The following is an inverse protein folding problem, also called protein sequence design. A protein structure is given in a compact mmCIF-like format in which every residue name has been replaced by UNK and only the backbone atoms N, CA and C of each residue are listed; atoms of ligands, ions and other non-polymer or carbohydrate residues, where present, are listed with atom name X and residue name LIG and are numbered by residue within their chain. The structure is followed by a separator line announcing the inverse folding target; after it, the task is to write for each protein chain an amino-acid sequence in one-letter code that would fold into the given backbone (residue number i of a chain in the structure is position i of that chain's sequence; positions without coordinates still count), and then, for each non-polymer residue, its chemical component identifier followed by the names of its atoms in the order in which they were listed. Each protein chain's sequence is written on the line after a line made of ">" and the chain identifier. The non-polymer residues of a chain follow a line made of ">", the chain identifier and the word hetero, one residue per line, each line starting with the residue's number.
data_IF_311964455747
#
_entry.id   IF_311964455747
#
_cell.length_a   1.000
_cell.length_b   1.000
_cell.length_c   1.000
_cell.angle_alpha   90.00
_cell.angle_beta   90.00
_cell.angle_gamma   90.00
#
_symmetry.space_group_name_H-M   'P 1'
#
loop_
_entity.id
_entity.type
_entity.pdbx_description
1 polymer ?
#
# COMPACT_ATOMS: atom_id res chain seq x y z
N UNK A 1 30.43 -4.86 -49.01
CA UNK A 1 29.59 -3.82 -48.49
C UNK A 1 28.13 -4.57 -47.75
N UNK A 2 28.61 -4.30 -46.26
CA UNK A 2 27.79 -5.17 -45.69
C UNK A 2 26.92 -3.74 -44.99
N UNK A 3 25.39 -3.95 -45.23
CA UNK A 3 24.58 -3.85 -44.92
C UNK A 3 24.28 -3.00 -43.43
N UNK A 4 23.95 -2.10 -43.57
CA UNK A 4 24.00 -1.54 -41.82
C UNK A 4 22.83 -1.95 -40.88
N UNK A 5 22.94 -2.50 -39.98
CA UNK A 5 21.99 -3.25 -39.16
C UNK A 5 20.73 -2.09 -38.71
N UNK A 6 19.48 -2.44 -38.83
CA UNK A 6 18.59 -1.61 -38.49
C UNK A 6 18.50 -1.15 -36.87
N UNK A 7 19.12 0.29 -36.50
CA UNK A 7 18.87 0.60 -35.24
C UNK A 7 17.18 0.23 -34.64
N UNK A 8 17.28 -0.53 -33.45
CA UNK A 8 15.98 -0.73 -33.03
C UNK A 8 15.78 0.74 -32.41
N UNK A 9 14.31 1.01 -33.09
CA UNK A 9 13.31 1.84 -32.58
C UNK A 9 12.97 1.40 -31.38
N UNK A 10 13.49 1.83 -30.01
CA UNK A 10 12.97 1.64 -28.60
C UNK A 10 11.92 2.99 -28.56
N UNK A 11 10.26 2.66 -28.58
CA UNK A 11 9.34 3.07 -28.85
C UNK A 11 9.53 3.81 -27.39
N UNK A 12 9.13 4.85 -27.00
CA UNK A 12 8.98 5.58 -25.33
C UNK A 12 7.53 5.04 -25.23
N UNK A 13 7.35 4.16 -24.14
CA UNK A 13 5.60 3.93 -24.12
C UNK A 13 5.25 5.57 -23.78
N UNK A 14 3.83 5.41 -24.20
CA UNK A 14 3.30 6.31 -23.62
C UNK A 14 2.89 6.47 -21.72
N UNK A 15 2.87 7.54 -21.59
CA UNK A 15 2.13 7.71 -19.54
C UNK A 15 1.07 7.13 -19.77
N UNK A 16 0.16 6.80 -20.17
CA UNK A 16 -0.64 5.88 -19.77
C UNK A 16 -0.54 4.35 -20.06
N UNK A 17 0.73 3.84 -21.04
CA UNK A 17 1.35 2.77 -20.86
C UNK A 17 1.89 2.32 -19.65
N UNK A 18 2.67 3.65 -19.53
CA UNK A 18 3.69 3.13 -18.05
C UNK A 18 2.61 2.95 -16.94
N UNK A 19 1.73 3.82 -16.51
CA UNK A 19 0.88 3.84 -15.63
C UNK A 19 -0.15 2.26 -15.41
N UNK A 20 -0.18 1.58 -17.20
CA UNK A 20 -1.04 0.15 -17.00
C UNK A 20 0.16 -0.72 -16.62
N UNK A 21 1.22 -0.50 -17.02
CA UNK A 21 2.08 -1.47 -16.77
C UNK A 21 2.45 -1.66 -14.99
N UNK A 22 2.69 -0.57 -15.10
CA UNK A 22 2.91 -0.51 -13.25
C UNK A 22 1.44 -0.84 -12.66
N UNK A 23 0.18 -0.42 -12.72
CA UNK A 23 -0.79 -1.38 -12.43
C UNK A 23 -0.82 -3.09 -12.51
N UNK A 24 -0.47 -3.43 -13.95
CA UNK A 24 -0.50 -4.83 -13.99
C UNK A 24 0.84 -5.36 -13.19
N UNK A 25 1.88 -4.54 -13.09
CA UNK A 25 2.81 -5.15 -12.01
C UNK A 25 2.67 -5.93 -10.90
N UNK A 26 1.40 -4.94 -10.20
CA UNK A 26 1.02 -4.87 -9.20
C UNK A 26 0.38 -6.16 -8.76
N UNK A 27 -0.33 -6.28 -9.74
CA UNK A 27 -1.36 -7.39 -9.54
C UNK A 27 -0.80 -8.54 -10.31
N UNK A 28 0.05 -8.72 -10.93
CA UNK A 28 0.45 -10.02 -11.64
C UNK A 28 1.45 -11.03 -11.00
N UNK A 29 2.03 -10.51 -10.05
CA UNK A 29 2.85 -11.01 -9.07
C UNK A 29 2.08 -10.96 -7.66
N UNK A 30 1.63 -12.35 -7.21
CA UNK A 30 1.38 -12.50 -5.56
C UNK A 30 2.59 -12.37 -4.63
N UNK A 31 2.72 -11.02 -4.13
CA UNK A 31 4.15 -10.67 -3.53
C UNK A 31 4.64 -9.45 -4.19
N UNK A 32 3.79 -8.43 -5.30
CA UNK A 32 4.59 -7.73 -6.32
C UNK A 32 5.19 -6.98 -5.61
N UNK A 33 6.31 -6.43 -5.11
CA UNK A 33 6.58 -4.77 -4.80
C UNK A 33 6.26 -3.73 -5.66
N UNK A 34 5.96 -2.94 -5.75
CA UNK A 34 5.87 -1.11 -6.44
C UNK A 34 6.90 -0.55 -6.24
N UNK A 35 8.05 -0.66 -7.63
CA UNK A 35 9.13 0.10 -7.87
C UNK A 35 9.53 1.14 -7.31
N UNK A 36 10.10 2.09 -6.50
CA UNK A 36 9.71 3.68 -6.02
C UNK A 36 9.58 4.71 -7.15
N UNK A 37 10.88 3.78 -8.40
CA UNK A 37 10.60 5.23 -9.67
C UNK A 37 8.96 4.76 -10.01
N UNK A 38 8.98 4.12 -10.08
CA UNK A 38 7.20 3.80 -10.61
C UNK A 38 6.17 4.34 -9.85
N UNK A 39 6.29 4.35 -8.55
CA UNK A 39 5.68 4.74 -7.81
C UNK A 39 5.03 6.77 -7.78
N UNK A 40 6.71 6.93 -8.37
CA UNK A 40 7.06 8.46 -8.43
C UNK A 40 6.10 9.01 -9.31
N UNK A 41 6.59 8.31 -10.12
CA UNK A 41 5.21 8.40 -11.86
C UNK A 41 4.16 8.28 -11.54
N UNK A 42 3.14 7.91 -10.57
CA UNK A 42 1.86 7.83 -10.26
C UNK A 42 1.66 9.33 -9.38
N UNK A 43 2.53 9.53 -8.55
CA UNK A 43 2.57 10.77 -7.51
C UNK A 43 2.61 11.84 -9.11
N UNK A 44 3.61 11.84 -8.92
CA UNK A 44 3.71 12.80 -10.29
C UNK A 44 2.57 13.23 -11.32
N UNK A 45 1.96 12.47 -11.85
CA UNK A 45 0.63 12.35 -12.45
C UNK A 45 -0.26 12.81 -11.59
N UNK A 46 -0.07 12.18 -9.90
CA UNK A 46 -1.60 13.05 -9.23
C UNK A 46 -1.25 14.49 -9.17
N UNK A 47 -0.05 14.92 -9.14
CA UNK A 47 0.45 16.35 -8.62
C UNK A 47 0.16 17.08 -9.91
N UNK A 48 0.26 16.81 -11.53
CA UNK A 48 0.04 17.52 -12.48
C UNK A 48 -1.71 17.76 -12.62
N UNK A 49 -2.36 16.34 -12.48
CA UNK A 49 -4.09 16.71 -12.67
C UNK A 49 -4.53 17.84 -11.86
N UNK A 50 -3.66 17.93 -10.13
CA UNK A 50 -4.53 18.70 -8.96
C UNK A 50 -4.21 20.38 -9.81
N UNK A 51 -2.57 20.22 -10.71
CA UNK A 51 -2.75 21.41 -10.79
C UNK A 51 -3.38 22.25 -12.32
N UNK A 52 -3.25 21.63 -12.49
CA UNK A 52 -4.68 21.57 -14.51
C UNK A 52 -5.66 21.66 -13.70
N UNK A 53 -6.46 20.99 -12.83
CA UNK A 53 -8.00 20.89 -12.42
C UNK A 53 -8.14 21.54 -11.09
N UNK A 54 -7.42 22.03 -10.72
CA UNK A 54 -7.39 22.76 -9.08
C UNK A 54 -7.27 21.98 -7.83
N UNK A 55 -7.89 20.72 -8.24
CA UNK A 55 -8.45 19.18 -7.56
C UNK A 55 -8.33 18.10 -8.49
N UNK A 56 -7.81 16.99 -7.54
CA UNK A 56 -8.15 15.81 -8.14
C UNK A 56 -9.61 15.26 -8.43
N UNK A 57 -9.83 14.92 -9.78
CA UNK A 57 -11.14 14.31 -9.91
C UNK A 57 -10.92 12.60 -9.97
N UNK A 58 -11.77 11.68 -8.62
CA UNK A 58 -11.79 10.49 -9.06
C UNK A 58 -11.94 10.01 -10.02
N UNK A 59 -11.21 8.98 -10.88
CA UNK A 59 -11.79 8.43 -12.30
C UNK A 59 -12.57 6.88 -12.07
N UNK A 60 -12.04 6.35 -10.92
CA UNK A 60 -13.04 5.03 -10.65
C UNK A 60 -14.04 4.96 -9.73
N UNK A 61 -13.43 5.32 -8.71
CA UNK A 61 -14.43 5.23 -7.46
C UNK A 61 -15.13 6.60 -7.77
N UNK A 62 -16.75 6.13 -7.53
CA UNK A 62 -17.95 7.54 -6.75
C UNK A 62 -17.42 8.39 -5.82
N UNK A 63 -18.11 9.03 -5.46
CA UNK A 63 -17.96 9.86 -3.76
C UNK A 63 -17.96 9.15 -2.73
N UNK A 64 -18.89 8.35 -2.83
CA UNK A 64 -18.82 7.46 -1.27
C UNK A 64 -18.10 6.71 -1.28
N UNK A 65 -17.55 5.91 -2.42
CA UNK A 65 -16.18 4.87 -2.39
C UNK A 65 -15.03 5.79 -2.32
N UNK A 66 -14.77 6.94 -2.74
CA UNK A 66 -13.86 7.61 -2.72
C UNK A 66 -13.50 8.29 -1.46
N UNK A 67 -14.36 9.08 -0.52
CA UNK A 67 -14.49 8.84 0.97
C UNK A 67 -14.33 8.37 1.92
N UNK A 68 -14.81 6.61 1.48
CA UNK A 68 -14.73 5.98 2.31
C UNK A 68 -13.44 5.41 1.98
N UNK A 69 -11.96 5.65 1.23
CA UNK A 69 -11.20 5.13 0.76
C UNK A 69 -10.23 6.29 1.40
N UNK A 70 -10.68 7.50 1.57
CA UNK A 70 -9.91 8.44 1.78
C UNK A 70 -9.89 8.21 3.31
N UNK A 71 -11.24 8.10 4.20
CA UNK A 71 -10.95 8.00 5.48
C UNK A 71 -9.97 6.58 5.94
N UNK A 72 -10.00 5.53 4.88
CA UNK A 72 -9.74 4.18 5.29
C UNK A 72 -7.76 4.59 5.53
N UNK A 73 -7.36 5.48 4.44
CA UNK A 73 -5.89 5.79 4.00
C UNK A 73 -5.94 6.45 5.32
N UNK A 74 -6.16 7.84 5.89
CA UNK A 74 -6.02 8.47 7.28
C UNK A 74 -6.17 7.16 8.41
N UNK A 75 -6.98 6.73 8.42
CA UNK A 75 -6.82 5.39 9.61
C UNK A 75 -5.64 4.56 9.35
N UNK A 76 -5.11 4.20 7.96
CA UNK A 76 -4.00 3.31 8.24
C UNK A 76 -2.51 4.13 8.77
N UNK A 77 -2.38 5.30 8.19
CA UNK A 77 -1.46 6.18 8.66
C UNK A 77 -2.26 7.70 8.89
N UNK A 78 -1.82 7.71 10.03
CA UNK A 78 -2.64 8.63 10.63
C UNK A 78 -1.24 10.28 10.54
N UNK A 79 -1.91 11.67 10.19
CA UNK A 79 -1.12 12.19 11.18
C UNK A 79 -0.42 12.39 12.27
N UNK A 80 0.62 12.98 12.57
CA UNK A 80 1.15 13.28 14.28
C UNK A 80 1.77 14.09 13.98
N UNK A 81 3.30 14.88 14.73
CA UNK A 81 3.44 15.86 15.12
C UNK A 81 4.47 15.73 14.08
N UNK A 82 4.58 15.11 13.53
CA UNK A 82 6.21 15.62 11.97
C UNK A 82 5.58 15.17 10.96
N UNK A 83 4.64 14.40 10.77
CA UNK A 83 4.16 14.65 9.21
C UNK A 83 2.55 14.05 9.48
N UNK A 84 2.17 14.95 7.96
CA UNK A 84 1.09 14.56 7.48
C UNK A 84 0.26 13.39 7.14
N UNK A 85 -0.86 12.93 7.23
CA UNK A 85 -1.13 11.30 7.48
C UNK A 85 -1.18 11.18 5.37
N UNK A 86 -1.74 9.77 5.15
CA UNK A 86 -1.69 9.33 3.86
C UNK A 86 -3.00 9.97 3.24
N UNK A 87 -3.73 10.34 3.44
CA UNK A 87 -4.44 10.91 2.96
C UNK A 87 -3.76 12.31 2.50
N UNK A 88 -3.44 13.07 3.04
CA UNK A 88 -2.66 14.50 3.20
C UNK A 88 -1.61 14.19 1.86
N UNK A 89 -0.83 12.89 1.92
CA UNK A 89 0.00 12.66 0.98
C UNK A 89 -0.66 12.32 -0.43
N UNK A 90 -1.93 11.95 -0.22
CA UNK A 90 -2.50 11.61 -1.52
C UNK A 90 -2.55 10.04 -2.10
N UNK A 91 -2.87 9.71 -0.73
CA UNK A 91 -2.43 7.94 -1.23
C UNK A 91 -3.90 7.37 -1.51
N UNK A 92 -5.23 8.08 -1.12
CA UNK A 92 -6.82 8.03 -2.16
C UNK A 92 -6.60 7.97 -4.09
N UNK A 93 -6.05 9.61 -4.23
CA UNK A 93 -5.74 9.68 -5.53
C UNK A 93 -4.81 8.60 -6.00
N UNK A 94 -3.55 7.96 -5.36
CA UNK A 94 -2.85 6.98 -6.21
C UNK A 94 -3.22 5.85 -6.73
N UNK A 95 -3.87 5.53 -5.57
CA UNK A 95 -5.14 3.94 -5.46
C UNK A 95 -6.39 4.44 -6.65
N UNK A 96 -6.76 5.44 -6.46
CA UNK A 96 -8.10 5.80 -7.58
C UNK A 96 -7.13 5.75 -9.10
N UNK A 97 -5.83 6.38 -8.97
CA UNK A 97 -5.58 6.17 -10.43
C UNK A 97 -5.33 4.82 -10.83
N UNK A 98 -4.06 4.55 -10.19
CA UNK A 98 -3.83 2.74 -10.36
C UNK A 98 -5.02 1.85 -10.87
N UNK A 99 -6.14 1.99 -9.59
CA UNK A 99 -7.47 1.14 -9.74
C UNK A 99 -7.55 1.41 -11.45
N UNK A 100 -7.99 2.59 -11.97
CA UNK A 100 -8.80 3.09 -13.30
C UNK A 100 -8.35 2.28 -14.30
N UNK A 101 -6.31 1.80 -14.08
CA UNK A 101 -5.65 1.40 -15.17
C UNK A 101 -6.01 0.08 -15.16
N UNK A 102 -6.33 -0.10 -14.07
CA UNK A 102 -6.03 -1.85 -13.96
C UNK A 102 -7.32 -2.80 -13.50
N UNK A 103 -8.41 -3.74 -14.53
CA UNK A 103 -10.01 -4.03 -14.18
C UNK A 103 -9.74 -5.28 -12.53
N UNK A 104 -8.57 -5.89 -12.59
CA UNK A 104 -8.38 -6.79 -11.02
C UNK A 104 -7.77 -6.01 -10.07
N UNK A 105 -7.15 -5.08 -10.27
CA UNK A 105 -7.33 -3.93 -9.31
C UNK A 105 -8.31 -3.21 -8.69
N UNK A 106 -9.07 -3.03 -9.55
CA UNK A 106 -10.40 -2.35 -9.44
C UNK A 106 -11.75 -3.03 -8.61
N UNK A 107 -11.15 -4.28 -9.39
CA UNK A 107 -12.41 -5.38 -8.50
C UNK A 107 -12.10 -5.47 -7.35
N UNK A 108 -10.80 -5.75 -6.60
CA UNK A 108 -10.82 -5.49 -5.29
C UNK A 108 -11.14 -4.58 -4.31
N UNK A 109 -10.92 -3.57 -4.98
CA UNK A 109 -11.08 -2.10 -4.36
C UNK A 109 -12.77 -1.80 -4.35
N UNK A 110 -13.57 -2.06 -5.31
CA UNK A 110 -14.91 -1.83 -4.78
C UNK A 110 -15.53 -2.66 -4.22
N UNK A 111 -14.97 -3.87 -4.70
CA UNK A 111 -15.69 -5.03 -4.11
C UNK A 111 -15.28 -5.48 -2.42
N UNK A 112 -14.15 -4.80 -1.67
CA UNK A 112 -13.87 -4.32 -0.80
C UNK A 112 -14.48 -3.26 -0.30
N UNK A 113 -14.72 -2.22 -0.79
CA UNK A 113 -15.34 -1.04 -0.11
C UNK A 113 -17.38 -1.51 -0.05
N UNK A 114 -17.29 -2.28 -0.55
CA UNK A 114 -19.04 -2.62 -0.68
C UNK A 114 -19.05 -3.32 0.50
N UNK A 115 -18.23 -4.27 0.44
CA UNK A 115 -18.23 -5.63 1.68
C UNK A 115 -17.66 -4.85 2.80
N UNK A 116 -16.52 -3.83 3.15
CA UNK A 116 -16.90 -3.12 4.33
C UNK A 116 -18.16 -2.28 4.67
N UNK A 117 -18.97 -1.86 3.97
CA UNK A 117 -20.11 -1.09 4.07
C UNK A 117 -21.01 -1.74 4.37
N UNK A 118 -21.31 -3.12 4.03
CA UNK A 118 -22.03 -4.31 4.26
C UNK A 118 -21.66 -4.61 5.74
N UNK A 119 -20.92 -4.94 5.98
CA UNK A 119 -20.36 -5.60 7.12
C UNK A 119 -20.03 -4.46 8.72
N UNK A 120 -20.13 -2.84 8.10
CA UNK A 120 -20.59 -2.20 9.27
C UNK A 120 -22.24 -1.84 9.26
N UNK A 121 -22.68 -1.95 7.96
CA UNK A 121 -24.16 -2.12 8.22
C UNK A 121 -24.98 -2.83 9.35
N UNK A 122 -24.44 -4.29 9.67
CA UNK A 122 -24.76 -5.05 10.53
C UNK A 122 -24.77 -4.57 11.86
N UNK A 123 -23.30 -4.16 11.86
CA UNK A 123 -22.75 -3.74 13.38
C UNK A 123 -23.13 -2.72 13.70
N UNK A 124 -23.54 -1.23 12.98
CA UNK A 124 -24.01 -0.07 13.33
C UNK A 124 -25.16 0.46 12.15
N UNK A 125 -25.77 -0.24 11.80
CA UNK A 125 -26.56 0.18 10.75
C UNK A 125 -26.43 1.19 9.90
N UNK A 126 -24.98 1.73 9.85
CA UNK A 126 -24.79 2.98 9.06
C UNK A 126 -23.71 2.25 7.78
N UNK A 127 -23.40 3.31 6.68
CA UNK A 127 -22.02 2.76 6.16
C UNK A 127 -20.61 3.14 7.06
N UNK A 128 -19.43 2.70 6.49
CA UNK A 128 -18.14 3.08 7.18
C UNK A 128 -17.86 3.85 7.74
N UNK A 129 -17.98 4.99 6.05
CA UNK A 129 -17.81 6.44 6.54
C UNK A 129 -18.50 7.22 7.54
N UNK A 130 -19.97 6.84 7.72
CA UNK A 130 -21.22 7.40 8.32
C UNK A 130 -20.90 7.28 9.98
N UNK A 131 -20.24 5.85 10.26
CA UNK A 131 -20.23 5.65 11.06
C UNK A 131 -19.43 6.22 12.26
N UNK A 132 -19.39 6.30 13.57
CA UNK A 132 -18.43 6.60 14.43
C UNK A 132 -16.98 6.12 14.07
N UNK A 133 -16.22 7.13 14.87
CA UNK A 133 -14.61 6.37 14.60
C UNK A 133 -13.97 5.32 15.66
N UNK A 134 -15.25 5.35 16.60
CA UNK A 134 -14.58 4.30 17.61
C UNK A 134 -15.16 2.74 16.94
N UNK A 135 -16.03 2.56 16.40
CA UNK A 135 -17.30 1.25 15.17
C UNK A 135 -16.19 0.85 14.05
N UNK A 136 -15.24 2.03 13.30
CA UNK A 136 -14.56 1.81 12.44
C UNK A 136 -13.45 1.52 12.91
N UNK A 137 -12.72 1.73 13.98
CA UNK A 137 -11.73 1.28 14.37
C UNK A 137 -11.53 -0.08 14.93
N UNK A 138 -12.50 -0.49 15.77
CA UNK A 138 -13.30 -1.84 15.89
C UNK A 138 -13.45 -2.88 15.01
N UNK A 139 -13.86 -2.39 13.47
CA UNK A 139 -13.91 -3.30 12.47
C UNK A 139 -12.53 -3.86 11.94
N UNK A 140 -11.80 -2.33 12.15
CA UNK A 140 -10.34 -2.38 11.04
C UNK A 140 -9.60 -3.94 12.16
N UNK A 141 -9.29 -3.60 13.78
CA UNK A 141 -8.97 -3.96 14.30
C UNK A 141 -9.57 -5.86 14.20
N UNK A 142 -11.03 -5.69 14.00
CA UNK A 142 -11.16 -7.21 13.64
C UNK A 142 -10.59 -8.03 12.59
N UNK A 143 -10.06 -7.12 11.44
CA UNK A 143 -9.53 -7.79 10.48
C UNK A 143 -8.03 -7.85 10.74
N UNK A 144 -7.21 -7.10 11.58
CA UNK A 144 -5.63 -7.43 11.93
C UNK A 144 -5.80 -8.46 12.70
N UNK A 145 -6.85 -8.70 13.81
CA UNK A 145 -6.49 -9.44 14.62
C UNK A 145 -6.64 -10.76 14.02
N UNK A 146 -7.79 -11.12 12.92
CA UNK A 146 -7.83 -12.25 12.44
C UNK A 146 -6.78 -12.46 10.83
N UNK A 147 -6.59 -11.40 11.02
CA UNK A 147 -5.01 -11.95 10.14
C UNK A 147 -3.76 -12.10 10.99
N UNK A 148 -3.71 -11.99 11.67
CA UNK A 148 -2.99 -12.15 12.83
C UNK A 148 -2.76 -13.70 13.54
N UNK A 149 -4.05 -13.96 13.63
CA UNK A 149 -4.61 -15.47 14.46
C UNK A 149 -4.21 -16.46 13.45
N UNK A 150 -4.58 -16.04 11.54
CA UNK A 150 -4.82 -17.13 10.58
C UNK A 150 -3.24 -16.88 10.32
N UNK A 151 -1.76 -16.31 10.20
CA UNK A 151 -0.40 -16.14 10.19
C UNK A 151 -0.16 -17.20 11.31
N UNK A 152 -0.31 -16.70 12.26
CA UNK A 152 -0.28 -17.63 13.73
C UNK A 152 0.01 -19.53 13.80
N UNK A 153 -1.55 -19.94 13.36
CA UNK A 153 -2.00 -20.45 12.72
C UNK A 153 -1.12 -21.79 12.00
N UNK A 154 -1.05 -20.42 10.43
CA UNK A 154 -0.30 -21.11 9.66
C UNK A 154 1.53 -21.55 10.20
N UNK A 155 2.01 -20.57 10.99
CA UNK A 155 3.34 -20.55 11.39
C UNK A 155 2.87 -22.24 11.99
N UNK A 156 2.03 -22.81 12.62
CA UNK A 156 2.33 -23.59 14.20
C UNK A 156 2.35 -24.49 12.77
N UNK A 157 1.24 -24.63 11.85
CA UNK A 157 1.26 -25.88 11.29
C UNK A 157 2.57 -26.21 10.23
N UNK A 158 3.32 -25.16 9.63
CA UNK A 158 4.46 -25.46 9.38
C UNK A 158 5.23 -25.52 10.24
N UNK A 159 6.03 -25.48 11.38
CA UNK A 159 6.67 -26.07 12.42
C UNK A 159 6.56 -27.01 12.55
N UNK A 160 5.26 -27.79 12.78
CA UNK A 160 4.87 -28.98 12.73
C UNK A 160 5.50 -30.17 11.41
N UNK A 161 5.17 -29.67 10.37
CA UNK A 161 5.57 -30.12 9.10
C UNK A 161 7.05 -29.72 8.87
N UNK A 162 8.39 -29.28 9.97
CA UNK A 162 9.68 -29.15 9.58
C UNK A 162 9.67 -28.20 8.58
N UNK A 163 8.63 -27.25 7.89
CA UNK A 163 9.03 -26.07 6.96
C UNK A 163 8.85 -25.00 7.03
N UNK A 164 9.87 -24.24 7.49
CA UNK A 164 9.36 -22.67 8.15
C UNK A 164 9.74 -21.85 6.74
N UNK A 165 8.16 -21.70 6.12
CA UNK A 165 8.10 -20.53 5.42
C UNK A 165 8.48 -19.14 5.82
N UNK A 166 9.01 -18.24 5.85
CA UNK A 166 9.02 -17.10 5.97
C UNK A 166 7.76 -16.67 5.44
N UNK A 167 6.13 -16.01 6.03
CA UNK A 167 5.28 -15.35 5.45
C UNK A 167 5.80 -13.86 5.81
N UNK A 168 6.43 -13.23 4.56
CA UNK A 168 6.61 -11.71 5.02
C UNK A 168 5.52 -10.90 5.66
N UNK A 169 5.57 -10.43 7.08
CA UNK A 169 4.89 -8.94 6.91
C UNK A 169 4.72 -8.06 5.55
N UNK A 170 3.67 -7.99 5.21
CA UNK A 170 3.22 -6.62 4.19
C UNK A 170 3.13 -7.59 2.27
N UNK A 171 3.15 -8.58 2.51
CA UNK A 171 2.25 -9.31 0.87
C UNK A 171 0.94 -8.51 0.75
N UNK A 172 0.69 -8.73 -0.51
CA UNK A 172 -0.41 -8.33 -1.03
C UNK A 172 -1.46 -9.51 -1.02
N UNK A 173 -2.84 -9.33 -0.71
CA UNK A 173 -3.83 -10.17 -0.58
C UNK A 173 -3.86 -11.17 0.28
N UNK A 174 -3.62 -11.10 1.51
CA UNK A 174 -3.45 -12.12 2.65
C UNK A 174 -4.74 -12.20 2.30
N UNK A 175 -5.11 -13.97 2.42
CA UNK A 175 -6.06 -15.07 2.14
C UNK A 175 -6.60 -15.45 3.88
N UNK A 176 -7.38 -15.22 4.15
CA UNK A 176 -8.14 -16.16 5.45
C UNK A 176 -9.44 -16.67 5.39
N UNK A 177 -9.67 -18.37 5.95
CA UNK A 177 -10.34 -18.95 5.87
C UNK A 177 -11.76 -18.79 6.68
N UNK A 178 -11.45 -17.53 7.14
CA UNK A 178 -12.79 -16.89 8.15
C UNK A 178 -13.68 -16.39 7.50
N UNK A 179 -15.26 -16.05 7.97
CA UNK A 179 -15.92 -15.44 7.61
C UNK A 179 -15.63 -14.05 7.19
N UNK A 180 -14.50 -13.38 8.23
CA UNK A 180 -13.90 -12.21 7.85
C UNK A 180 -13.19 -11.89 6.84
N UNK A 181 -13.19 -13.18 5.87
CA UNK A 181 -11.36 -13.59 4.87
C UNK A 181 -12.15 -12.65 3.72
N UNK A 182 -13.26 -12.21 3.06
CA UNK A 182 -12.95 -11.04 1.87
C UNK A 182 -12.44 -9.97 2.72
N UNK A 183 -12.77 -9.66 3.96
CA UNK A 183 -12.66 -8.24 4.41
C UNK A 183 -10.67 -8.31 4.95
N UNK A 184 -9.98 -9.40 5.10
CA UNK A 184 -8.79 -9.22 5.42
C UNK A 184 -8.51 -9.57 4.20
N UNK A 185 -8.64 -10.07 2.86
CA UNK A 185 -8.22 -9.96 1.68
C UNK A 185 -7.42 -8.29 1.41
N UNK A 186 -9.00 -7.65 0.97
CA UNK A 186 -9.33 -6.46 0.79
C UNK A 186 -8.19 -5.46 1.60
N UNK A 187 -8.64 -5.81 2.98
CA UNK A 187 -7.63 -4.52 3.93
C UNK A 187 -5.94 -4.80 3.88
N UNK A 188 -5.46 -5.91 3.52
CA UNK A 188 -4.44 -6.06 3.28
C UNK A 188 -4.04 -5.56 2.08
N UNK A 189 -4.19 -5.71 1.07
CA UNK A 189 -3.96 -5.22 -0.45
C UNK A 189 -4.08 -3.12 0.12
N UNK A 190 -5.47 -2.74 0.91
CA UNK A 190 -5.53 -1.44 1.28
C UNK A 190 -4.29 -0.76 1.81
N UNK A 191 -4.15 -1.74 3.17
CA UNK A 191 -2.79 -1.14 3.89
C UNK A 191 -1.46 -1.19 3.32
N UNK A 192 -1.22 -2.46 2.40
CA UNK A 192 -0.24 -2.55 1.83
C UNK A 192 -0.27 -0.78 0.87
N UNK A 193 -0.91 -0.96 -0.14
CA UNK A 193 -0.77 -0.12 -1.08
C UNK A 193 -1.04 1.55 -0.09
N UNK A 194 -1.31 1.54 0.29
CA UNK A 194 -1.52 3.03 1.10
C UNK A 194 -0.24 3.32 1.74
N UNK A 195 0.32 2.32 2.16
CA UNK A 195 1.74 2.33 3.12
C UNK A 195 3.01 2.83 1.90
N UNK A 196 2.42 1.98 0.77
CA UNK A 196 3.53 2.17 -0.35
C UNK A 196 3.16 3.33 -0.81
N UNK A 197 1.90 4.37 -1.09
CA UNK A 197 1.73 5.60 -1.50
C UNK A 197 2.24 6.43 -0.68
N UNK A 198 2.13 6.00 0.92
CA UNK A 198 2.99 7.21 1.56
C UNK A 198 4.07 7.18 1.73
N UNK A 199 4.88 6.23 1.71
CA UNK A 199 6.36 6.24 2.13
C UNK A 199 7.60 6.37 0.54
N UNK A 200 6.28 6.49 -0.75
CA UNK A 200 7.13 6.74 -1.92
C UNK A 200 6.55 8.36 -2.11
N UNK A 201 5.68 8.79 -1.59
CA UNK A 201 5.55 10.38 -1.57
C UNK A 201 6.31 11.61 -1.06
N UNK A 202 6.38 12.74 -1.55
CA UNK A 202 7.13 13.59 -0.71
C UNK A 202 7.03 13.99 0.74
N UNK A 203 5.66 13.84 1.14
CA UNK A 203 5.39 13.69 2.68
C UNK A 203 6.32 12.86 3.30
N UNK A 204 6.05 11.33 2.92
CA UNK A 204 6.69 10.58 3.66
C UNK A 204 8.12 9.73 3.49
N UNK A 205 8.56 10.53 2.13
CA UNK A 205 10.37 10.45 2.23
C UNK A 205 10.77 11.23 2.94
N UNK A 206 9.88 12.57 3.30
CA UNK A 206 10.52 13.30 4.54
C UNK A 206 10.87 12.55 5.74
N UNK A 207 9.49 12.42 6.28
CA UNK A 207 9.18 11.58 7.11
C UNK A 207 9.91 10.87 8.25
N UNK A 208 10.58 9.78 7.00
CA UNK A 208 11.73 8.78 7.18
C UNK A 208 13.09 9.96 6.42
N UNK A 209 12.99 11.16 6.98
CA UNK A 209 14.59 11.68 6.59
C UNK A 209 15.26 10.99 5.52
N UNK A 210 14.61 10.35 4.87
CA UNK A 210 15.21 9.73 3.60
C UNK A 210 16.18 11.01 2.72
N UNK A 211 17.72 10.68 2.69
CA UNK A 211 18.40 11.41 1.70
C UNK A 211 19.29 10.76 0.76
N UNK A 212 18.21 9.48 0.17
CA UNK A 212 19.01 9.04 -0.79
C UNK A 212 20.37 8.36 -0.79
N UNK A 213 20.64 7.42 -1.69
CA UNK A 213 21.96 6.74 -1.48
C UNK A 213 23.21 7.80 -1.84
N UNK A 214 23.66 8.13 -1.16
CA UNK A 214 24.89 9.09 -1.27
C UNK A 214 26.48 7.52 -1.34
N UNK A 215 27.27 8.07 -2.26
CA UNK A 215 28.43 7.28 -2.99
C UNK A 215 29.15 7.60 -1.55
N UNK A 216 29.53 6.62 -0.73
CA UNK A 216 30.56 6.80 0.49
C UNK A 216 31.73 6.58 0.27
N UNK A 217 32.74 7.16 0.64
CA UNK A 217 34.10 7.17 -0.36
C UNK A 217 34.95 5.79 1.03
N UNK A 218 33.68 5.60 2.49
CA UNK A 218 34.27 4.69 3.27
C UNK A 218 32.84 4.37 3.62
N UNK A 219 32.96 2.91 4.24
CA UNK A 219 31.65 2.50 5.08
C UNK A 219 31.45 2.48 6.41
N UNK A 220 30.70 3.46 6.74
CA UNK A 220 30.93 3.83 8.04
C UNK A 220 29.16 4.14 8.40
N UNK A 221 29.20 3.14 9.75
CA UNK A 221 27.59 2.80 10.20
C UNK A 221 27.97 3.81 11.51
N UNK A 222 26.57 4.82 11.32
CA UNK A 222 26.57 5.65 12.70
C UNK A 222 26.33 4.88 14.00
N UNK A 223 26.98 5.35 14.81
CA UNK A 223 27.05 4.96 15.89
C UNK A 223 25.80 4.64 17.03
N UNK A 224 24.99 5.60 16.58
CA UNK A 224 23.76 5.25 16.91
C UNK A 224 22.63 4.70 15.96
N UNK A 225 23.34 4.40 14.90
CA UNK A 225 22.37 3.16 14.49
C UNK A 225 22.54 1.67 15.07
N UNK A 226 24.09 1.33 15.38
CA UNK A 226 24.64 0.35 16.28
C UNK A 226 24.17 0.27 17.69
N UNK A 227 24.33 1.12 18.41
CA UNK A 227 23.62 1.55 19.65
C UNK A 227 22.20 0.75 19.66
N UNK A 228 21.06 1.48 18.56
CA UNK A 228 19.63 1.04 18.29
C UNK A 228 19.88 -0.56 17.74
N UNK A 229 20.39 -1.05 17.37
CA UNK A 229 20.41 -2.44 17.23
C UNK A 229 20.57 -3.10 18.03
N UNK A 230 21.73 -2.86 19.06
CA UNK A 230 22.18 -3.50 20.63
C UNK A 230 21.38 -3.44 21.31
N UNK A 231 20.40 -2.51 21.41
CA UNK A 231 19.66 -2.44 22.62
C UNK A 231 18.87 -3.41 22.24
N UNK A 232 18.24 -3.91 20.95
CA UNK A 232 17.14 -4.56 20.38
C UNK A 232 17.73 -6.22 19.92
N UNK A 233 19.02 -6.35 20.41
CA UNK A 233 19.41 -7.87 19.95
C UNK A 233 19.12 -9.09 20.85
N UNK A 234 18.96 -9.76 21.13
CA UNK A 234 19.75 -11.09 21.97
C UNK A 234 20.30 -11.22 22.96
N UNK A 235 21.44 -10.54 22.11
CA UNK A 235 22.70 -10.98 22.64
C UNK A 235 23.30 -9.36 22.94
N UNK A 236 22.50 -8.32 23.27
CA UNK A 236 22.95 -7.06 24.12
C UNK A 236 23.00 -7.67 25.65
N UNK A 237 22.74 -8.64 26.03
CA UNK A 237 22.76 -8.62 27.78
C UNK A 237 23.85 -9.29 27.93
N UNK A 238 25.13 -8.87 27.61
CA UNK A 238 26.24 -9.56 28.29
C UNK A 238 27.28 -7.96 28.74
#
# INVERSE_FOLDING_TARGET
>A
MSDPTPLVQIEIPSRRDMLRNIALAVTAVAGGRLKLEAAQHVHQQVKEEKKTAGTYQPKLFNKHEYATLSRLSELIVPADEVSGSAKDAGAPEFIDLLCSQNPALANIYTGGLAWLDTEMKKLSASTFVEARADQQVALLDSLVETERTTKENRQRGLMYEGTAHYIGLGSYGFQSPSDLGPGVFFFSWLRKMTVDAFYTSEIGIQDIQYKGNSVLSQFEVPRESIDFALQRSPFAKH
#
